data_IF_521013413462
#
_entry.id   IF_521013413462
#
_cell.length_a   1.000
_cell.length_b   1.000
_cell.length_c   1.000
_cell.angle_alpha   90.00
_cell.angle_beta   90.00
_cell.angle_gamma   90.00
#
_symmetry.space_group_name_H-M   'P 1'
#
loop_
_entity.id
_entity.type
_entity.pdbx_description
1 polymer ?
#
# COMPACT_ATOMS: atom_id res chain seq x y z
N UNK A 1 22.29 -41.56 23.73
CA UNK A 1 21.64 -40.97 23.05
C UNK A 1 20.77 -40.19 24.00
N UNK A 2 21.04 -38.93 24.53
CA UNK A 2 19.84 -38.51 25.25
C UNK A 2 18.99 -37.33 24.61
N UNK A 3 18.01 -37.45 25.51
CA UNK A 3 16.54 -36.58 25.64
C UNK A 3 16.36 -35.53 24.96
N UNK A 4 17.72 -34.55 24.33
CA UNK A 4 17.89 -33.29 23.66
C UNK A 4 17.60 -32.91 22.58
N UNK A 5 17.39 -34.14 21.66
CA UNK A 5 17.31 -33.76 20.51
C UNK A 5 15.73 -33.98 20.04
N UNK A 6 14.84 -34.42 20.85
CA UNK A 6 13.30 -34.34 20.63
C UNK A 6 12.42 -33.16 20.36
N UNK A 7 13.30 -32.11 20.76
CA UNK A 7 12.57 -30.54 21.35
C UNK A 7 12.49 -29.48 20.08
N UNK A 8 13.01 -29.96 18.93
CA UNK A 8 13.10 -29.25 17.68
C UNK A 8 11.97 -29.14 16.75
N UNK A 9 11.19 -30.40 16.85
CA UNK A 9 10.36 -30.60 15.88
C UNK A 9 8.55 -29.80 16.29
N UNK A 10 8.89 -28.76 16.04
CA UNK A 10 7.37 -28.06 16.19
C UNK A 10 7.75 -26.10 16.14
N UNK A 11 8.40 -26.00 15.25
CA UNK A 11 7.99 -24.40 14.43
C UNK A 11 8.24 -24.55 13.27
N UNK A 12 6.65 -24.56 12.43
CA UNK A 12 6.45 -23.77 11.40
C UNK A 12 7.16 -23.52 10.32
N UNK A 13 6.82 -24.41 8.61
CA UNK A 13 7.68 -24.13 7.79
C UNK A 13 8.01 -22.53 7.21
N UNK A 14 9.09 -21.75 7.31
CA UNK A 14 9.66 -20.86 6.81
C UNK A 14 10.91 -20.47 7.69
N UNK A 15 11.55 -20.41 8.54
CA UNK A 15 12.80 -20.30 8.53
C UNK A 15 14.09 -21.13 7.77
N UNK A 16 14.26 -20.49 6.81
CA UNK A 16 16.06 -20.74 6.11
C UNK A 16 16.68 -20.05 7.28
N UNK A 17 17.64 -21.31 8.18
CA UNK A 17 18.47 -20.92 9.09
C UNK A 17 19.92 -20.96 8.35
N UNK A 18 20.71 -19.87 8.22
CA UNK A 18 21.95 -20.18 7.65
C UNK A 18 22.85 -20.29 8.70
N UNK A 19 23.45 -21.43 8.97
CA UNK A 19 24.55 -21.21 9.89
C UNK A 19 25.62 -21.35 9.84
N UNK A 20 26.02 -20.00 9.84
CA UNK A 20 27.74 -19.78 9.47
C UNK A 20 28.43 -20.77 10.47
N UNK A 21 29.19 -21.49 10.63
CA UNK A 21 30.33 -22.09 11.22
C UNK A 21 31.52 -21.31 11.90
N UNK A 22 30.99 -21.38 13.16
CA UNK A 22 31.92 -20.16 14.05
C UNK A 22 32.69 -21.97 14.98
N UNK A 23 34.35 -21.65 15.20
CA UNK A 23 34.55 -22.21 15.97
C UNK A 23 34.48 -21.94 17.63
N UNK A 24 33.60 -23.05 18.09
CA UNK A 24 33.45 -23.17 19.43
C UNK A 24 33.96 -23.07 20.49
N UNK A 25 34.78 -22.18 21.13
CA UNK A 25 35.69 -21.97 22.18
C UNK A 25 34.44 -21.94 23.40
N UNK A 26 34.70 -23.42 24.34
CA UNK A 26 34.11 -23.13 25.44
C UNK A 26 33.98 -22.42 26.50
N UNK A 27 33.18 -21.84 26.86
CA UNK A 27 32.78 -20.45 28.01
C UNK A 27 32.25 -19.15 27.90
N UNK A 28 32.28 -18.97 26.80
CA UNK A 28 31.73 -17.77 25.78
C UNK A 28 29.77 -18.05 25.22
N UNK A 29 29.24 -16.74 26.38
CA UNK A 29 27.73 -17.17 25.91
C UNK A 29 27.65 -16.15 24.40
N UNK A 30 27.38 -16.54 23.39
CA UNK A 30 27.16 -16.34 22.02
C UNK A 30 25.98 -16.17 21.69
N UNK A 31 25.66 -14.51 21.24
CA UNK A 31 24.57 -14.15 21.33
C UNK A 31 24.44 -14.57 19.83
N UNK A 32 23.49 -15.67 19.39
CA UNK A 32 23.07 -15.33 17.90
C UNK A 32 22.44 -14.24 17.12
N UNK A 33 22.66 -13.92 16.37
CA UNK A 33 22.09 -12.47 15.47
C UNK A 33 21.15 -13.41 14.30
N UNK A 34 19.96 -13.62 14.24
CA UNK A 34 19.05 -14.28 13.34
C UNK A 34 19.00 -13.00 12.30
N UNK A 35 19.38 -12.78 11.17
CA UNK A 35 18.90 -12.49 10.13
C UNK A 35 17.93 -12.68 9.61
N UNK A 36 17.09 -11.93 9.53
CA UNK A 36 15.36 -12.21 8.57
C UNK A 36 15.57 -12.22 7.55
N UNK A 37 15.72 -13.61 6.81
CA UNK A 37 15.38 -13.18 5.28
C UNK A 37 14.30 -13.08 4.53
N UNK A 38 13.66 -11.78 4.18
CA UNK A 38 12.28 -11.84 3.59
C UNK A 38 12.57 -12.39 1.95
N UNK A 39 11.42 -13.68 2.16
CA UNK A 39 10.75 -14.52 0.95
C UNK A 39 10.99 -13.32 -0.33
N UNK A 40 11.23 -13.33 -1.79
CA UNK A 40 10.63 -12.52 -2.38
C UNK A 40 9.28 -12.73 -3.12
N UNK A 41 8.39 -11.81 -3.23
CA UNK A 41 7.53 -12.26 -3.84
C UNK A 41 7.58 -12.74 -5.63
N UNK A 42 6.06 -13.61 -5.86
CA UNK A 42 6.15 -13.66 -7.76
C UNK A 42 6.54 -11.86 -8.54
N UNK A 43 5.77 -10.94 -7.50
CA UNK A 43 5.48 -9.90 -8.40
C UNK A 43 6.66 -8.89 -7.25
N UNK A 44 8.09 -9.50 -7.10
CA UNK A 44 8.80 -8.75 -7.19
C UNK A 44 9.59 -7.82 -8.19
N UNK A 45 10.01 -6.55 -7.90
CA UNK A 45 9.86 -5.40 -9.05
C UNK A 45 9.31 -5.01 -9.91
N UNK A 46 7.74 -6.06 -10.32
CA UNK A 46 6.86 -5.91 -10.75
C UNK A 46 6.46 -4.16 -10.56
N UNK A 47 6.57 -3.74 -9.09
CA UNK A 47 5.69 -2.60 -8.97
C UNK A 47 7.08 -1.54 -8.32
N UNK A 48 6.78 -0.45 -8.65
CA UNK A 48 7.26 1.11 -8.01
C UNK A 48 6.68 1.76 -7.18
N UNK A 49 7.57 1.97 -6.15
CA UNK A 49 7.36 2.73 -5.13
C UNK A 49 7.88 3.91 -5.22
N UNK A 50 7.30 5.11 -5.23
CA UNK A 50 7.55 6.16 -4.81
C UNK A 50 6.91 7.18 -3.83
N UNK A 51 7.64 7.76 -2.76
CA UNK A 51 7.30 8.41 -1.28
C UNK A 51 7.09 9.96 -1.81
N UNK A 52 5.79 10.55 -1.86
CA UNK A 52 5.96 11.97 -2.14
C UNK A 52 5.60 13.32 -0.73
N UNK A 53 5.74 14.40 -0.58
CA UNK A 53 5.12 14.95 0.62
C UNK A 53 4.68 16.50 -0.49
N UNK A 54 3.56 16.43 0.36
CA UNK A 54 3.37 17.97 -0.02
C UNK A 54 3.06 18.49 1.21
N UNK A 55 3.20 20.21 1.32
CA UNK A 55 2.68 21.36 2.75
C UNK A 55 0.90 21.04 2.66
N UNK A 56 0.49 21.15 3.62
CA UNK A 56 -0.94 21.21 4.02
C UNK A 56 -1.29 22.30 4.41
N UNK A 57 -2.28 23.42 4.46
CA UNK A 57 -2.76 24.60 4.99
C UNK A 57 -2.83 24.59 6.29
N UNK A 58 -1.50 25.31 6.91
CA UNK A 58 -1.40 25.30 8.27
C UNK A 58 0.20 25.11 8.30
N UNK A 59 1.41 24.46 7.58
CA UNK A 59 2.42 24.30 7.50
C UNK A 59 2.27 22.92 8.22
N UNK A 60 1.87 22.20 7.82
CA UNK A 60 1.89 20.88 8.45
C UNK A 60 2.52 19.72 7.01
N UNK A 61 3.27 19.11 7.39
CA UNK A 61 3.22 18.17 5.63
C UNK A 61 2.91 16.91 5.67
N UNK A 62 2.05 16.37 4.45
CA UNK A 62 1.57 15.07 4.13
C UNK A 62 2.03 14.74 3.35
N UNK A 63 2.80 13.18 3.99
CA UNK A 63 3.55 11.90 3.25
C UNK A 63 2.18 11.13 2.84
N UNK A 64 3.06 10.70 1.46
CA UNK A 64 2.12 9.34 0.72
C UNK A 64 2.89 8.48 0.08
N UNK A 65 2.53 7.79 -0.20
CA UNK A 65 3.08 6.60 -1.21
C UNK A 65 2.20 6.23 -2.41
N UNK A 66 2.96 6.50 -3.80
CA UNK A 66 2.47 6.46 -4.91
C UNK A 66 3.09 4.46 -5.07
N UNK A 67 2.28 3.67 -5.59
CA UNK A 67 2.85 2.56 -6.03
C UNK A 67 1.66 2.24 -7.32
N UNK A 68 3.16 2.36 -8.62
CA UNK A 68 3.01 2.10 -9.80
C UNK A 68 2.87 0.69 -10.42
N UNK A 69 2.41 0.05 -10.92
CA UNK A 69 2.40 -1.32 -11.72
C UNK A 69 3.31 -1.14 -12.99
N UNK A 70 4.32 -1.12 -13.13
CA UNK A 70 5.52 -0.75 -14.04
C UNK A 70 5.24 -1.98 -14.99
N UNK A 71 4.14 -2.66 -15.33
CA UNK A 71 4.35 -3.62 -16.28
C UNK A 71 3.85 -2.62 -17.52
N UNK A 72 4.03 -3.11 -18.42
CA UNK A 72 2.90 -2.67 -19.61
C UNK A 72 1.97 -3.24 -20.46
N UNK A 73 1.94 -4.94 -20.09
CA UNK A 73 1.21 -5.48 -20.39
C UNK A 73 0.91 -6.84 -19.14
N UNK A 74 -0.45 -7.27 -18.92
CA UNK A 74 -0.94 -8.90 -18.80
C UNK A 74 -1.87 -8.24 -17.65
N UNK A 75 -1.62 -9.40 -16.92
CA UNK A 75 -3.30 -9.26 -15.95
C UNK A 75 -3.13 -8.27 -15.00
N UNK A 76 -4.24 -7.81 -14.70
CA UNK A 76 -4.04 -6.92 -13.26
C UNK A 76 -3.92 -7.40 -11.94
N UNK A 77 -3.41 -6.50 -11.67
CA UNK A 77 -2.74 -6.87 -10.08
C UNK A 77 -3.52 -6.30 -9.26
N UNK A 78 -4.26 -7.73 -8.21
CA UNK A 78 -4.75 -7.53 -7.31
C UNK A 78 -3.87 -6.80 -5.70
N UNK A 79 -4.04 -5.86 -5.31
CA UNK A 79 -3.75 -5.25 -4.22
C UNK A 79 -4.07 -5.34 -2.64
N UNK A 80 -5.24 -5.27 -3.04
CA UNK A 80 -6.13 -5.61 -1.72
C UNK A 80 -5.62 -6.33 -0.72
N UNK A 81 -5.38 -6.44 0.57
CA UNK A 81 -4.84 -7.18 1.50
C UNK A 81 -3.45 -7.45 1.50
N UNK A 82 -2.58 -6.53 0.31
CA UNK A 82 -1.23 -6.55 0.87
C UNK A 82 -0.67 -5.69 1.86
N UNK A 83 0.23 -5.55 2.29
CA UNK A 83 0.75 -5.00 3.54
C UNK A 83 2.00 -4.02 3.22
N UNK A 84 1.83 -3.21 4.19
CA UNK A 84 2.75 -2.03 3.87
C UNK A 84 3.16 -1.91 5.44
N UNK A 85 4.87 -1.81 5.60
CA UNK A 85 5.50 -1.83 6.79
C UNK A 85 6.59 -1.06 6.84
N UNK A 86 6.56 -0.50 7.59
CA UNK A 86 7.91 0.37 8.21
C UNK A 86 9.12 -0.67 8.64
N UNK A 87 10.09 -0.67 8.49
CA UNK A 87 11.31 -1.32 8.35
C UNK A 87 11.61 -1.44 10.08
N UNK A 88 11.16 -0.77 10.89
CA UNK A 88 11.59 -1.08 12.30
C UNK A 88 10.06 -1.85 13.05
N UNK A 89 9.55 -2.44 12.40
CA UNK A 89 7.93 -3.01 11.86
C UNK A 89 7.27 -2.74 13.55
N UNK A 90 7.51 -1.09 13.98
CA UNK A 90 6.10 -0.60 14.89
C UNK A 90 4.88 0.10 14.27
N UNK A 91 5.08 0.08 12.53
CA UNK A 91 3.51 0.45 12.02
C UNK A 91 3.38 -0.09 10.61
N UNK A 92 2.65 -0.81 10.80
CA UNK A 92 1.82 -2.25 9.53
C UNK A 92 0.29 -1.39 9.08
N UNK A 93 0.34 -1.15 8.00
CA UNK A 93 -1.03 -1.44 7.53
C UNK A 93 -1.30 -2.35 6.27
N UNK A 94 -2.78 -3.08 6.32
CA UNK A 94 -2.76 -3.65 5.14
C UNK A 94 -3.74 -2.69 4.12
N UNK A 95 -3.88 -2.86 2.70
CA UNK A 95 -4.58 -2.09 2.11
C UNK A 95 -5.56 -2.80 1.90
N UNK A 96 -6.97 -1.76 2.19
CA UNK A 96 -8.61 -2.08 2.17
C UNK A 96 -8.79 -2.62 0.85
N UNK A 97 -10.35 -3.12 1.01
CA UNK A 97 -10.96 -3.16 -0.44
C UNK A 97 -11.93 -2.04 -0.23
N UNK A 98 -11.64 -1.24 -1.73
CA UNK A 98 -12.03 -0.13 -2.04
C UNK A 98 -13.87 -0.43 -2.69
N UNK A 99 -14.11 1.03 -3.94
CA UNK A 99 -15.26 0.80 -4.32
C UNK A 99 -14.89 1.61 -5.46
N UNK A 100 -15.17 0.18 -7.10
CA UNK A 100 -14.72 0.91 -8.06
C UNK A 100 -15.50 2.11 -8.37
N UNK A 101 -16.80 2.58 -8.35
CA UNK A 101 -17.63 3.31 -8.36
C UNK A 101 -18.18 3.75 -6.66
N UNK A 102 -17.55 5.09 -6.77
CA UNK A 102 -18.50 5.78 -5.53
C UNK A 102 -19.53 6.56 -6.05
N UNK A 103 -20.45 6.67 -4.81
CA UNK A 103 -21.75 7.55 -4.85
C UNK A 103 -22.11 8.33 -3.65
N UNK A 104 -22.71 8.95 -3.57
CA UNK A 104 -22.64 10.37 -2.16
C UNK A 104 -23.50 9.76 -1.79
N UNK A 105 -24.27 9.25 -0.42
CA UNK A 105 -25.32 9.22 -0.27
C UNK A 105 -25.88 7.47 -0.02
N UNK A 106 -25.07 6.65 -1.25
CA UNK A 106 -25.34 4.97 -1.01
C UNK A 106 -24.08 4.64 -0.40
N UNK A 107 -24.44 3.35 0.56
CA UNK A 107 -23.27 2.13 1.07
C UNK A 107 -22.61 2.27 -0.28
N UNK A 108 -20.76 1.94 -0.22
CA UNK A 108 -20.32 1.65 -1.33
C UNK A 108 -20.28 0.40 -1.60
N UNK A 109 -20.08 -0.08 -2.74
CA UNK A 109 -20.22 -1.81 -3.46
C UNK A 109 -18.40 -2.53 -2.78
N UNK A 110 -18.26 -2.91 -2.08
CA UNK A 110 -16.88 -3.96 -2.26
C UNK A 110 -16.21 -4.07 -3.36
N UNK A 111 -15.30 -3.79 -3.71
CA UNK A 111 -14.50 -4.16 -4.87
C UNK A 111 -12.94 -4.35 -4.36
N UNK A 112 -12.56 -5.49 -4.92
CA UNK A 112 -10.64 -5.38 -4.77
C UNK A 112 -9.99 -4.20 -5.57
N UNK A 113 -9.18 -3.80 -4.87
CA UNK A 113 -8.51 -2.59 -5.62
C UNK A 113 -7.30 -3.91 -6.48
N UNK A 114 -7.41 -3.48 -7.70
CA UNK A 114 -6.20 -4.02 -8.86
C UNK A 114 -6.29 -3.20 -10.09
N UNK A 115 -4.67 -3.14 -9.77
CA UNK A 115 -3.91 -2.19 -10.89
C UNK A 115 -3.86 -2.75 -12.09
N UNK A 116 -4.62 -2.21 -13.38
CA UNK A 116 -4.21 -2.73 -14.51
C UNK A 116 -2.92 -1.67 -15.17
N UNK A 117 -1.73 -2.59 -16.25
CA UNK A 117 -0.61 -2.14 -16.34
C UNK A 117 -0.53 -1.22 -17.05
N UNK A 118 0.68 -0.38 -16.30
CA UNK A 118 0.61 1.54 -16.23
C UNK A 118 -0.23 2.17 -15.40
N UNK A 119 -0.94 1.49 -14.36
CA UNK A 119 -2.09 1.97 -13.43
C UNK A 119 -1.35 2.34 -12.10
N UNK A 120 -1.81 3.30 -11.36
CA UNK A 120 -1.10 3.39 -10.08
C UNK A 120 -2.11 3.64 -8.58
N UNK A 121 -1.79 3.77 -7.45
CA UNK A 121 -2.34 3.65 -6.36
C UNK A 121 -1.94 4.47 -5.72
N UNK A 122 -2.35 5.51 -5.32
CA UNK A 122 -2.08 6.58 -4.30
C UNK A 122 -2.45 6.25 -3.05
N UNK A 123 -1.57 5.93 -1.65
CA UNK A 123 -1.47 5.79 -0.81
C UNK A 123 -1.43 6.25 0.41
N UNK A 124 -2.74 6.80 0.94
CA UNK A 124 -2.85 8.03 2.21
C UNK A 124 -2.72 7.46 3.14
N UNK A 125 -1.99 7.51 4.23
CA UNK A 125 -2.04 7.34 5.89
C UNK A 125 -3.29 7.48 6.88
N UNK A 126 -3.91 8.11 5.94
CA UNK A 126 -5.07 9.00 6.95
C UNK A 126 -6.45 7.90 6.78
N UNK A 127 -7.63 8.24 7.42
CA UNK A 127 -8.84 7.80 7.06
C UNK A 127 -9.45 8.68 5.53
N UNK A 128 -10.21 8.34 4.85
CA UNK A 128 -10.44 8.67 3.29
C UNK A 128 -11.99 9.83 4.03
N UNK A 129 -11.68 10.66 3.21
CA UNK A 129 -12.87 11.58 3.29
C UNK A 129 -14.19 11.29 3.17
N UNK A 130 -14.36 10.45 2.47
CA UNK A 130 -15.64 9.77 1.81
C UNK A 130 -15.88 8.52 2.59
N UNK A 131 -15.01 7.78 4.11
CA UNK A 131 -14.69 6.63 4.44
C UNK A 131 -14.56 5.54 3.43
N UNK A 132 -14.33 5.87 2.45
CA UNK A 132 -14.01 4.31 1.27
C UNK A 132 -12.67 4.86 0.31
N UNK A 133 -11.86 3.83 0.34
CA UNK A 133 -11.09 3.84 -1.22
C UNK A 133 -11.77 3.27 -2.37
N UNK A 134 -11.10 4.08 -3.17
CA UNK A 134 -12.15 4.48 -4.64
C UNK A 134 -11.59 4.51 -5.82
N UNK A 135 -12.12 4.08 -6.61
CA UNK A 135 -10.86 4.42 -8.38
C UNK A 135 -11.43 5.30 -8.57
N UNK A 136 -10.17 6.19 -9.25
CA UNK A 136 -10.69 7.92 -9.09
C UNK A 136 -11.36 7.87 -10.48
N UNK A 137 -12.04 8.36 -11.20
CA UNK A 137 -12.68 8.79 -12.30
C UNK A 137 -12.88 10.40 -12.49
N UNK A 138 -13.29 10.78 -13.75
CA UNK A 138 -13.02 12.29 -14.50
C UNK A 138 -13.87 13.47 -13.14
N UNK A 139 -14.81 12.71 -12.88
CA UNK A 139 -15.96 13.62 -12.00
C UNK A 139 -15.03 13.72 -10.03
N UNK A 140 -14.08 13.15 -9.69
CA UNK A 140 -13.66 12.94 -8.73
C UNK A 140 -13.50 14.19 -7.90
N UNK A 141 -12.69 15.21 -8.98
CA UNK A 141 -12.39 16.50 -8.58
C UNK A 141 -13.55 17.42 -7.49
N UNK A 142 -14.60 17.14 -8.01
CA UNK A 142 -16.06 17.73 -7.64
C UNK A 142 -16.12 16.88 -6.00
N UNK A 143 -15.71 16.22 -5.46
CA UNK A 143 -15.71 15.57 -3.93
C UNK A 143 -15.18 16.13 -3.49
N UNK A 144 -13.79 17.32 -4.04
CA UNK A 144 -12.73 18.35 -3.06
C UNK A 144 -14.07 19.60 -2.78
N UNK A 145 -14.95 19.86 -3.58
CA UNK A 145 -16.05 20.93 -2.98
C UNK A 145 -16.55 20.77 -1.42
N UNK A 146 -16.87 19.68 -1.02
CA UNK A 146 -17.02 19.32 0.12
C UNK A 146 -16.42 18.95 1.18
N UNK A 147 -15.30 18.47 0.99
CA UNK A 147 -13.79 17.99 1.95
C UNK A 147 -12.78 18.22 1.40
N UNK A 148 -11.97 18.37 2.24
CA UNK A 148 -10.26 18.76 1.19
C UNK A 148 -9.95 16.76 0.83
N UNK A 149 -9.26 16.71 -0.15
CA UNK A 149 -8.69 15.39 0.05
C UNK A 149 -7.00 15.43 -0.28
N UNK A 150 -6.45 14.92 0.49
CA UNK A 150 -4.43 15.07 0.19
C UNK A 150 -3.87 13.35 0.00
N UNK A 151 -3.10 13.64 -1.11
CA UNK A 151 -2.90 14.59 -2.10
C UNK A 151 -4.18 15.05 -2.73
N UNK A 152 -4.46 16.14 -3.24
CA UNK A 152 -5.93 17.01 -4.06
C UNK A 152 -5.69 15.43 -5.17
N UNK A 153 -7.45 15.78 -5.60
CA UNK A 153 -7.92 14.67 -6.39
C UNK A 153 -8.01 15.64 -7.85
N UNK A 154 -7.81 16.86 -7.77
CA UNK A 154 -7.86 17.99 -8.76
C UNK A 154 -6.25 17.86 -9.85
N UNK A 155 -6.00 17.80 -10.87
CA UNK A 155 -5.15 18.06 -11.19
C UNK A 155 -4.39 19.82 -11.66
N UNK A 156 -5.54 20.54 -11.17
CA UNK A 156 -5.56 21.93 -11.33
C UNK A 156 -6.48 21.98 -12.67
N UNK A 157 -7.11 21.69 -13.18
CA UNK A 157 -7.97 22.04 -14.22
C UNK A 157 -9.22 21.50 -14.62
N UNK A 158 -9.77 20.68 -13.16
CA UNK A 158 -11.48 20.51 -13.65
C UNK A 158 -12.35 21.43 -13.43
N UNK A 159 -12.53 21.63 -14.81
CA UNK A 159 -13.73 22.45 -15.06
C UNK A 159 -15.21 22.01 -14.79
N UNK A 160 -15.16 20.63 -13.95
CA UNK A 160 -16.36 19.93 -13.97
C UNK A 160 -17.53 21.07 -13.32
N UNK A 161 -18.15 21.61 -13.92
CA UNK A 161 -19.54 22.16 -13.30
C UNK A 161 -20.38 21.03 -12.29
N UNK A 162 -20.96 21.18 -11.22
CA UNK A 162 -21.89 20.34 -10.40
C UNK A 162 -21.97 19.89 -9.53
N UNK A 163 -22.20 18.74 -9.26
CA UNK A 163 -22.26 18.03 -8.14
C UNK A 163 -21.71 16.35 -8.40
N UNK A 164 -21.32 15.63 -7.62
CA UNK A 164 -20.38 14.68 -8.43
C UNK A 164 -21.27 13.53 -8.68
N UNK A 165 -22.32 13.32 -7.90
CA UNK A 165 -23.41 12.51 -8.18
C UNK A 165 -24.22 13.04 -9.81
N UNK A 166 -24.53 13.89 -10.13
CA UNK A 166 -24.68 14.84 -11.20
C UNK A 166 -23.74 14.40 -12.68
N UNK A 167 -22.57 14.65 -12.38
CA UNK A 167 -21.75 14.40 -13.06
C UNK A 167 -21.01 12.66 -13.02
N UNK A 168 -21.29 12.04 -12.69
CA UNK A 168 -21.30 10.55 -12.64
C UNK A 168 -22.67 10.21 -13.67
N UNK A 169 -23.79 10.60 -13.10
CA UNK A 169 -25.03 10.02 -13.96
C UNK A 169 -24.86 10.43 -15.23
N UNK A 170 -24.40 11.46 -15.61
CA UNK A 170 -23.92 12.00 -17.36
C UNK A 170 -22.94 11.36 -17.74
N UNK A 171 -21.67 10.88 -17.12
CA UNK A 171 -20.65 10.45 -17.56
C UNK A 171 -20.03 8.94 -17.17
N UNK A 172 -20.71 8.32 -16.72
CA UNK A 172 -20.29 6.65 -16.06
C UNK A 172 -20.25 5.91 -17.08
N UNK A 173 -20.92 6.27 -18.51
CA UNK A 173 -20.77 4.96 -19.26
C UNK A 173 -19.84 5.66 -21.00
N UNK A 174 -19.08 6.97 -20.35
CA UNK A 174 -18.05 6.90 -21.18
C UNK A 174 -16.87 6.41 -21.00
N UNK A 175 -15.74 5.61 -22.30
CA UNK A 175 -14.70 4.45 -22.17
C UNK A 175 -13.71 4.75 -20.77
N UNK A 176 -13.63 6.55 -20.75
CA UNK A 176 -12.12 7.23 -20.25
C UNK A 176 -13.01 7.74 -19.00
N UNK A 177 -14.48 7.23 -18.56
CA UNK A 177 -14.67 7.71 -17.11
C UNK A 177 -13.90 7.10 -16.25
N UNK A 178 -13.09 6.37 -16.01
CA UNK A 178 -12.34 5.35 -14.93
C UNK A 178 -11.34 6.19 -15.51
N UNK A 179 -9.86 6.88 -14.38
CA UNK A 179 -9.04 7.08 -14.16
C UNK A 179 -8.11 6.08 -14.00
N UNK A 180 -6.56 5.52 -14.50
CA UNK A 180 -5.66 4.87 -14.55
C UNK A 180 -4.89 5.14 -12.91
N UNK A 181 -5.35 6.01 -11.92
CA UNK A 181 -5.47 5.78 -10.50
C UNK A 181 -6.49 5.05 -9.52
N UNK A 182 -5.98 4.57 -8.64
CA UNK A 182 -6.43 4.46 -7.37
C UNK A 182 -6.69 5.24 -6.02
N UNK A 183 -7.63 5.60 -5.56
CA UNK A 183 -7.35 6.28 -4.11
C UNK A 183 -7.02 5.59 -2.63
N UNK A 184 -6.32 5.36 -2.14
CA UNK A 184 -6.41 3.76 -1.29
C UNK A 184 -6.42 4.75 0.43
N UNK A 185 -7.05 4.52 1.02
CA UNK A 185 -6.77 4.60 2.43
C UNK A 185 -6.56 4.34 3.66
N UNK A 186 -5.30 3.88 4.20
CA UNK A 186 -5.14 2.95 5.13
C UNK A 186 -5.07 3.19 6.86
N UNK A 187 -5.65 4.10 7.04
CA UNK A 187 -5.77 4.68 8.64
C UNK A 187 -4.71 4.74 9.31
N UNK A 188 -3.63 4.42 9.09
CA UNK A 188 -2.28 4.21 10.17
C UNK A 188 -1.21 5.68 10.06
N UNK A 189 -1.38 6.97 10.62
CA UNK A 189 -0.91 8.05 10.56
C UNK A 189 0.66 7.89 11.13
N UNK A 190 1.68 8.85 10.55
CA UNK A 190 2.97 8.58 10.52
C UNK A 190 3.71 7.37 9.94
N UNK A 191 2.70 6.17 9.09
CA UNK A 191 3.32 5.14 8.72
C UNK A 191 4.49 5.29 7.23
N UNK A 192 4.44 6.40 6.83
CA UNK A 192 5.46 6.82 6.13
C UNK A 192 6.27 7.99 6.23
N UNK A 193 6.42 7.97 7.66
CA UNK A 193 7.32 9.10 8.34
C UNK A 193 9.22 8.61 7.65
N UNK A 194 10.38 9.55 7.73
CA UNK A 194 11.37 9.32 7.22
C UNK A 194 12.02 8.68 9.06
N UNK A 195 11.69 8.57 10.01
CA UNK A 195 12.17 8.06 10.75
C UNK A 195 12.52 6.65 10.92
N UNK A 196 12.12 5.68 9.76
CA UNK A 196 11.91 4.72 9.29
C UNK A 196 12.93 3.66 8.35
N UNK A 197 13.92 4.36 7.80
CA UNK A 197 14.84 4.08 7.13
C UNK A 197 14.29 3.25 5.76
N UNK A 198 13.59 2.76 5.81
CA UNK A 198 12.78 1.41 4.73
C UNK A 198 11.14 1.47 4.75
N UNK A 199 10.18 1.87 3.75
CA UNK A 199 8.82 0.83 3.69
C UNK A 199 9.11 0.03 2.77
N UNK A 200 8.85 -1.53 3.27
CA UNK A 200 8.58 -2.22 2.89
C UNK A 200 6.95 -3.19 2.60
N UNK A 201 6.56 -3.38 1.07
CA UNK A 201 5.36 -3.75 0.48
C UNK A 201 5.53 -5.35 0.30
N UNK A 202 4.64 -6.03 1.09
CA UNK A 202 4.46 -7.59 1.58
C UNK A 202 3.32 -7.69 0.74
N UNK A 203 2.89 -9.08 0.09
CA UNK A 203 2.25 -10.03 -0.85
C UNK A 203 1.36 -10.33 0.89
N UNK A 204 -0.26 -10.96 0.11
CA UNK A 204 -0.55 -11.80 1.57
C UNK A 204 -0.17 -12.65 2.24
N UNK A 205 0.66 -13.06 1.26
CA UNK A 205 1.48 -14.71 2.52
C UNK A 205 2.92 -14.21 2.94
N UNK A 206 2.83 -12.59 3.24
CA UNK A 206 4.18 -12.39 3.63
C UNK A 206 5.21 -11.99 3.07
N UNK A 207 5.93 -12.14 1.30
CA UNK A 207 6.52 -11.77 1.03
C UNK A 207 6.76 -10.76 0.54
N UNK A 208 8.08 -10.49 0.33
CA UNK A 208 8.72 -8.33 -0.50
C UNK A 208 8.41 -8.90 -1.58
N UNK A 209 7.55 -7.77 -2.10
CA UNK A 209 7.06 -7.20 -3.23
C UNK A 209 7.86 -5.83 -3.83
N UNK A 210 8.34 -5.17 -3.02
CA UNK A 210 9.29 -3.92 -3.25
C UNK A 210 9.68 -3.66 -2.12
N UNK A 211 10.34 -2.38 -1.77
CA UNK A 211 11.02 -1.99 -0.98
C UNK A 211 11.35 -0.30 -1.47
N UNK A 212 10.88 0.48 -0.55
CA UNK A 212 11.24 1.89 -0.73
C UNK A 212 12.37 2.46 0.61
N UNK A 213 13.50 3.07 0.10
CA UNK A 213 14.95 3.20 0.59
C UNK A 213 14.68 5.11 1.07
N UNK A 214 14.43 5.28 2.12
CA UNK A 214 14.87 6.86 2.54
C UNK A 214 16.03 7.17 1.54
#
# INVERSE_FOLDING_TARGET
>A
MSRAQQLVAALSASIVIVAVSVWIFPGVPHTFSFIEVKEKSSFFGAVGLARSEISLPGGESYTYLTLLYTRTEGNPLPISGWVIESSNKKLRASIPVGTALFVQGVVPTRATVSLFPGESAIISPSVSPVGASFQKNICSATLERFQPFYPPLSNGTSTVEGFYNDCVAKHKEEPDFFLPEWRVFVDRPGLFAEAHNSILLMDKDERLVAEYNY
#
